data_IF_435474040775
#
_entry.id   IF_435474040775
#
_cell.length_a   1.000
_cell.length_b   1.000
_cell.length_c   1.000
_cell.angle_alpha   90.00
_cell.angle_beta   90.00
_cell.angle_gamma   90.00
#
_symmetry.space_group_name_H-M   'P 1'
#
loop_
_entity.id
_entity.type
_entity.pdbx_description
1 polymer ?
#
# COMPACT_ATOMS: atom_id res chain seq x y z
N UNK A 1 -1.18 13.86 9.89
CA UNK A 1 -0.07 14.20 9.81
C UNK A 1 1.30 13.37 9.89
N UNK A 2 2.30 13.37 9.39
CA UNK A 2 3.55 12.55 10.09
C UNK A 2 4.57 13.91 11.15
N UNK A 3 4.80 13.46 11.76
CA UNK A 3 5.31 14.37 12.48
C UNK A 3 6.64 13.72 12.75
N UNK A 4 7.79 14.99 13.05
CA UNK A 4 9.42 14.73 12.88
C UNK A 4 9.67 15.81 13.83
N UNK A 5 10.88 15.32 14.37
CA UNK A 5 11.83 15.95 15.49
C UNK A 5 13.51 16.35 14.72
N UNK A 6 13.14 17.80 15.01
CA UNK A 6 14.31 18.32 14.29
C UNK A 6 14.83 18.88 15.90
N UNK A 7 16.49 19.87 15.68
CA UNK A 7 16.80 20.66 16.62
C UNK A 7 16.80 22.23 16.15
N UNK A 8 16.13 22.55 16.93
CA UNK A 8 16.27 24.40 16.47
C UNK A 8 17.48 25.51 16.37
N UNK A 9 18.45 24.46 16.52
CA UNK A 9 19.83 25.20 16.60
C UNK A 9 20.70 24.59 15.53
N UNK A 10 20.25 23.90 14.72
CA UNK A 10 21.01 23.20 13.99
C UNK A 10 21.58 24.08 12.64
N UNK A 11 22.47 24.34 12.18
CA UNK A 11 23.01 24.29 11.40
C UNK A 11 22.79 23.73 10.24
N UNK A 12 22.69 22.31 10.45
CA UNK A 12 22.42 21.32 9.72
C UNK A 12 21.44 21.47 9.07
N UNK A 13 20.02 21.88 9.38
CA UNK A 13 18.57 21.80 9.23
C UNK A 13 18.31 20.68 8.91
N UNK A 14 18.71 19.34 9.52
CA UNK A 14 18.30 18.10 9.32
C UNK A 14 17.00 17.40 10.40
N UNK A 15 15.64 17.25 9.99
CA UNK A 15 14.72 16.44 10.61
C UNK A 15 14.62 14.98 10.53
N UNK A 16 14.21 14.34 11.99
CA UNK A 16 14.49 12.86 11.47
C UNK A 16 13.00 12.29 12.18
N UNK A 17 13.29 11.18 12.24
CA UNK A 17 11.62 10.27 12.52
C UNK A 17 11.85 10.05 13.88
N UNK A 18 11.03 10.09 15.32
CA UNK A 18 10.77 9.99 16.38
C UNK A 18 11.38 8.36 16.56
N UNK A 19 12.36 8.27 16.58
CA UNK A 19 13.21 6.57 17.29
C UNK A 19 14.31 6.79 16.34
N UNK A 20 14.46 7.70 15.71
CA UNK A 20 15.87 7.84 14.42
C UNK A 20 16.91 7.59 15.43
N UNK A 21 18.24 6.96 15.26
CA UNK A 21 19.76 6.97 16.33
C UNK A 21 20.43 8.04 16.36
N UNK A 22 20.01 9.13 15.61
CA UNK A 22 20.41 10.62 15.52
C UNK A 22 19.30 11.69 16.23
N UNK A 23 18.15 11.17 16.18
CA UNK A 23 17.15 12.24 16.72
C UNK A 23 17.48 11.96 18.41
N UNK A 24 18.27 11.09 19.11
CA UNK A 24 18.54 10.51 20.31
C UNK A 24 19.78 11.34 20.79
N UNK A 25 20.35 12.22 19.77
CA UNK A 25 21.63 13.13 20.03
C UNK A 25 21.63 14.29 20.09
N UNK A 26 20.14 15.26 19.41
CA UNK A 26 19.70 16.37 20.42
C UNK A 26 19.29 16.58 21.41
N UNK A 27 20.36 17.40 22.07
CA UNK A 27 19.86 17.69 23.60
C UNK A 27 18.03 17.95 23.83
N UNK A 28 17.55 17.46 24.75
CA UNK A 28 16.59 17.90 24.73
C UNK A 28 15.40 19.15 24.80
N UNK A 29 16.45 19.87 25.25
CA UNK A 29 16.25 21.88 25.25
C UNK A 29 16.50 22.31 24.13
N UNK A 30 16.79 21.56 23.03
CA UNK A 30 17.00 22.16 21.63
C UNK A 30 15.77 21.21 20.44
N UNK A 31 15.70 20.66 21.43
CA UNK A 31 14.62 19.30 20.27
C UNK A 31 13.20 19.40 20.31
N UNK A 32 12.46 19.91 19.06
CA UNK A 32 11.43 19.96 18.93
C UNK A 32 10.63 18.83 17.91
N UNK A 33 9.27 18.60 18.09
CA UNK A 33 8.35 18.24 17.42
C UNK A 33 7.37 18.93 16.49
N UNK A 34 7.69 18.64 15.31
CA UNK A 34 6.61 19.71 13.86
C UNK A 34 5.96 18.69 13.22
N UNK A 35 5.29 19.60 12.15
CA UNK A 35 5.02 18.33 11.07
C UNK A 35 6.00 18.60 10.25
N UNK A 36 6.15 17.39 8.84
CA UNK A 36 6.79 17.23 8.22
C UNK A 36 6.83 18.62 7.11
N UNK A 37 6.05 19.04 6.49
CA UNK A 37 5.78 20.02 6.14
C UNK A 37 6.01 21.41 6.73
N UNK A 38 5.72 21.35 7.91
CA UNK A 38 6.44 22.98 8.82
C UNK A 38 7.79 22.50 8.55
N UNK A 39 8.20 21.53 8.90
CA UNK A 39 9.44 21.52 8.95
C UNK A 39 10.38 22.05 7.23
N UNK A 40 9.95 21.59 6.77
CA UNK A 40 10.43 21.70 5.38
C UNK A 40 10.26 23.49 4.91
N UNK A 41 9.17 23.91 5.54
CA UNK A 41 8.98 25.40 5.56
C UNK A 41 10.04 25.91 6.27
N UNK A 42 10.33 25.41 7.35
CA UNK A 42 11.44 26.16 8.52
C UNK A 42 12.98 26.07 7.41
N UNK A 43 13.10 24.95 6.63
CA UNK A 43 13.72 25.23 5.81
C UNK A 43 15.04 23.89 6.36
N UNK A 44 14.21 22.92 6.83
CA UNK A 44 14.91 21.86 7.12
C UNK A 44 14.80 20.77 5.98
N UNK A 45 15.74 19.90 6.07
CA UNK A 45 15.90 18.07 5.13
C UNK A 45 15.33 17.41 5.55
N UNK A 46 14.89 16.28 5.01
CA UNK A 46 15.48 14.92 5.62
C UNK A 46 16.53 14.35 5.35
N UNK A 47 16.31 13.56 6.92
CA UNK A 47 17.72 13.21 7.46
C UNK A 47 17.69 11.43 6.61
N UNK A 48 19.29 11.53 5.82
CA UNK A 48 19.24 10.47 5.10
C UNK A 48 19.18 9.27 4.95
N UNK A 49 19.33 8.50 6.42
CA UNK A 49 18.65 7.61 7.09
C UNK A 49 17.25 7.56 7.17
N UNK A 50 16.80 8.44 7.75
CA UNK A 50 15.05 8.50 8.26
C UNK A 50 14.31 8.41 6.35
N UNK A 51 14.41 8.59 5.59
CA UNK A 51 14.53 8.55 3.89
C UNK A 51 14.37 7.11 3.14
N UNK A 52 14.81 6.51 3.96
CA UNK A 52 15.18 4.88 2.99
C UNK A 52 14.51 4.17 3.75
N UNK A 53 13.48 3.29 3.59
CA UNK A 53 12.75 2.10 4.06
C UNK A 53 13.08 1.14 4.78
N UNK A 54 14.60 1.08 4.69
CA UNK A 54 15.54 0.54 6.00
C UNK A 54 15.99 1.22 7.22
N UNK A 55 15.40 2.20 7.26
CA UNK A 55 15.34 3.23 8.35
C UNK A 55 14.02 3.49 8.79
N UNK A 56 13.16 3.39 7.83
CA UNK A 56 11.74 2.96 8.56
C UNK A 56 11.36 1.71 9.09
N UNK A 57 11.75 0.39 8.57
CA UNK A 57 12.04 -0.52 9.40
C UNK A 57 12.43 -0.93 10.40
N UNK A 58 13.66 -0.25 10.62
CA UNK A 58 14.23 -0.14 12.05
C UNK A 58 13.31 0.83 12.87
N UNK A 59 12.94 1.76 12.59
CA UNK A 59 12.25 2.68 13.81
C UNK A 59 10.91 1.97 14.32
N UNK A 60 9.87 1.44 12.91
CA UNK A 60 8.60 0.95 12.69
C UNK A 60 8.68 -0.15 12.97
N UNK A 61 9.97 -0.83 13.42
CA UNK A 61 10.10 -3.10 13.40
C UNK A 61 8.53 -2.85 14.33
N UNK A 62 8.37 -3.04 15.22
CA UNK A 62 7.77 -2.79 16.28
C UNK A 62 6.26 -2.82 15.70
N UNK A 63 5.72 -1.72 15.07
CA UNK A 63 4.44 -1.54 14.41
C UNK A 63 4.00 -2.69 13.06
N UNK A 64 5.55 -2.87 12.44
CA UNK A 64 5.16 -3.99 11.40
C UNK A 64 5.52 -5.07 11.87
N UNK A 65 5.65 -5.39 13.01
CA UNK A 65 5.86 -6.82 13.76
C UNK A 65 4.26 -7.10 14.45
N UNK A 66 3.38 -5.92 14.31
CA UNK A 66 2.04 -6.10 15.15
C UNK A 66 0.95 -5.84 14.05
N UNK A 67 1.50 -5.31 12.71
CA UNK A 67 0.40 -5.59 11.83
C UNK A 67 0.28 -6.99 10.95
N UNK A 68 1.57 -7.92 11.03
CA UNK A 68 1.87 -8.81 10.92
C UNK A 68 0.88 -9.99 11.50
N UNK A 69 0.57 -10.06 12.99
CA UNK A 69 -0.09 -10.52 13.52
C UNK A 69 -1.41 -10.05 13.47
N UNK A 70 -1.72 -9.39 12.97
CA UNK A 70 -3.48 -8.93 12.78
C UNK A 70 -3.78 -9.07 11.55
N UNK A 71 -3.27 -9.09 10.24
CA UNK A 71 -3.89 -8.98 9.53
C UNK A 71 -3.23 -10.09 8.39
N UNK A 72 -2.23 -10.88 8.87
CA UNK A 72 -1.62 -11.73 7.50
C UNK A 72 -0.39 -11.00 7.31
N UNK A 73 -0.08 -10.13 6.77
CA UNK A 73 0.59 -9.60 6.04
C UNK A 73 1.92 -9.92 6.24
N UNK A 74 2.54 -10.37 5.49
CA UNK A 74 4.31 -10.78 5.98
C UNK A 74 5.18 -9.69 4.76
N UNK A 75 6.31 -9.10 5.93
CA UNK A 75 6.86 -7.78 5.21
C UNK A 75 8.21 -8.14 5.22
N UNK A 76 8.50 -7.98 3.71
CA UNK A 76 9.65 -8.22 3.59
C UNK A 76 10.68 -6.95 3.17
N UNK A 77 12.05 -6.95 3.71
CA UNK A 77 12.85 -5.64 3.08
C UNK A 77 13.99 -6.51 2.15
N UNK A 78 13.83 -5.66 0.81
CA UNK A 78 14.78 -5.84 -0.06
C UNK A 78 16.27 -4.97 0.35
N UNK A 79 17.37 -5.33 0.55
CA UNK A 79 17.91 -4.53 1.33
C UNK A 79 18.96 -3.66 -0.06
N UNK A 80 19.27 -4.27 -1.18
CA UNK A 80 19.84 -4.04 -2.40
C UNK A 80 18.74 -2.73 -3.03
N UNK A 81 16.97 -2.42 -2.73
CA UNK A 81 16.98 -1.77 -3.63
C UNK A 81 16.01 -0.72 -2.54
N UNK A 82 16.45 -1.00 -1.39
CA UNK A 82 15.34 -0.38 -0.36
C UNK A 82 14.26 -0.11 -0.36
N UNK A 83 13.60 -1.50 -0.68
CA UNK A 83 12.34 -1.61 -1.04
C UNK A 83 11.38 -2.88 -0.35
N UNK A 84 10.32 -2.24 0.24
CA UNK A 84 9.03 -2.87 1.15
C UNK A 84 8.27 -3.68 0.29
N UNK A 85 8.57 -4.87 0.46
CA UNK A 85 7.73 -5.83 -0.27
C UNK A 85 6.15 -6.07 0.94
N UNK A 86 4.99 -6.05 0.54
CA UNK A 86 4.30 -7.04 1.69
C UNK A 86 3.16 -7.82 0.84
N UNK A 87 3.27 -8.97 1.20
CA UNK A 87 2.74 -9.92 1.29
C UNK A 87 1.52 -9.79 1.93
N UNK A 88 -0.08 -10.20 1.33
CA UNK A 88 -1.35 -10.47 1.89
C UNK A 88 -1.98 -11.84 1.22
N UNK A 89 -3.18 -11.92 1.78
CA UNK A 89 -3.85 -13.05 1.19
C UNK A 89 -4.98 -12.58 -0.22
N UNK A 90 -4.73 -11.62 -0.68
CA UNK A 90 -5.14 -10.71 -2.20
C UNK A 90 -4.12 -10.42 -2.77
N UNK A 91 -3.00 -9.67 -2.28
CA UNK A 91 -2.45 -9.37 -3.09
C UNK A 91 -1.12 -9.07 -2.57
N UNK A 92 0.14 -8.55 -3.53
CA UNK A 92 1.55 -8.40 -3.12
C UNK A 92 1.47 -6.65 -4.04
N UNK A 93 2.34 -6.48 -2.82
CA UNK A 93 2.88 -4.74 -2.93
C UNK A 93 3.74 -4.36 -2.48
N UNK A 94 4.51 -3.18 -3.11
CA UNK A 94 5.90 -3.12 -2.56
C UNK A 94 5.48 -1.51 -2.55
N UNK A 95 6.74 -1.34 -1.41
CA UNK A 95 6.59 0.48 -1.23
C UNK A 95 8.18 0.86 -1.45
N UNK A 96 8.38 1.70 -2.67
CA UNK A 96 9.24 2.54 -2.69
C UNK A 96 9.61 3.91 -2.07
N UNK A 97 11.04 4.16 -1.34
CA UNK A 97 11.46 5.15 -0.85
C UNK A 97 11.61 6.05 -1.90
N UNK A 98 11.41 7.66 -1.82
CA UNK A 98 12.00 8.56 -2.64
C UNK A 98 12.95 9.87 -1.60
N UNK A 99 13.96 10.34 -2.19
CA UNK A 99 14.45 11.35 -1.45
C UNK A 99 13.35 12.24 -0.72
N UNK A 100 13.63 12.61 0.38
CA UNK A 100 13.15 13.68 1.17
C UNK A 100 11.94 12.86 1.39
N UNK A 101 12.02 11.73 1.84
CA UNK A 101 10.42 10.83 2.46
C UNK A 101 9.30 10.74 2.05
N UNK A 102 9.76 10.66 0.50
CA UNK A 102 7.92 10.62 -0.61
C UNK A 102 8.15 8.76 -0.51
N UNK A 103 7.28 8.45 -0.56
CA UNK A 103 6.55 7.12 -0.84
C UNK A 103 5.72 6.52 -2.09
N UNK A 104 5.77 5.52 -2.65
CA UNK A 104 4.96 5.23 -4.00
C UNK A 104 4.95 3.94 -3.49
N UNK A 105 3.29 3.31 -3.84
CA UNK A 105 2.80 2.08 -3.61
C UNK A 105 2.95 1.55 -5.11
N UNK A 106 2.85 0.72 -4.94
CA UNK A 106 2.83 -0.53 -6.29
C UNK A 106 2.31 -1.55 -6.10
N UNK A 107 1.29 -2.04 -6.99
CA UNK A 107 0.08 -3.40 -6.71
C UNK A 107 0.38 -4.03 -7.62
N UNK A 108 1.11 -5.62 -7.29
CA UNK A 108 1.19 -7.03 -8.42
C UNK A 108 -0.08 -7.21 -9.39
N UNK A 109 0.07 -6.88 -10.47
CA UNK A 109 -1.06 -7.08 -11.17
C UNK A 109 -1.63 -8.41 -11.30
N UNK A 110 -1.62 -9.47 -11.22
CA UNK A 110 -1.59 -11.05 -11.30
C UNK A 110 -1.11 -11.40 -10.08
N UNK A 111 -1.66 -11.59 -8.88
CA UNK A 111 -1.25 -12.03 -7.63
C UNK A 111 -1.51 -13.51 -7.73
N UNK A 112 -0.90 -14.27 -7.21
CA UNK A 112 -0.68 -15.85 -7.73
C UNK A 112 -0.42 -16.19 -6.03
N UNK A 113 -1.27 -16.69 -4.95
CA UNK A 113 -0.62 -17.32 -4.10
C UNK A 113 0.00 -18.55 -3.57
N UNK A 114 0.46 -19.68 -4.72
CA UNK A 114 1.07 -20.11 -5.04
C UNK A 114 2.79 -19.74 -5.31
N UNK A 115 3.07 -18.69 -5.93
CA UNK A 115 4.45 -18.66 -5.75
C UNK A 115 4.96 -17.89 -4.68
N UNK A 116 6.32 -17.77 -5.06
CA UNK A 116 7.28 -17.29 -4.13
C UNK A 116 7.08 -16.32 -3.84
N UNK A 117 7.94 -15.47 -2.63
CA UNK A 117 8.14 -14.14 -2.53
C UNK A 117 9.02 -13.64 -3.75
N UNK A 118 10.36 -14.23 -3.88
CA UNK A 118 11.48 -13.84 -4.91
C UNK A 118 10.88 -13.81 -6.11
N UNK A 119 9.69 -15.00 -6.79
CA UNK A 119 8.76 -14.88 -8.00
C UNK A 119 8.65 -13.77 -8.36
N UNK A 120 7.39 -13.35 -7.27
CA UNK A 120 6.74 -12.09 -7.12
C UNK A 120 7.30 -10.94 -7.30
N UNK A 121 8.43 -10.49 -6.82
CA UNK A 121 9.29 -9.17 -6.30
C UNK A 121 9.49 -9.22 -8.30
N UNK A 122 9.47 -10.08 -8.82
CA UNK A 122 9.82 -9.80 -10.80
C UNK A 122 8.53 -9.47 -11.36
N UNK A 123 7.60 -10.17 -10.75
CA UNK A 123 6.26 -9.20 -11.57
C UNK A 123 6.11 -8.30 -12.30
N UNK A 124 4.86 -8.47 -12.87
CA UNK A 124 4.33 -6.76 -13.59
C UNK A 124 3.51 -5.80 -12.48
N UNK A 125 4.14 -4.94 -12.05
CA UNK A 125 3.83 -3.86 -11.06
C UNK A 125 2.94 -2.78 -11.68
N UNK A 126 1.57 -2.28 -10.97
CA UNK A 126 1.24 -0.94 -11.97
C UNK A 126 1.26 0.02 -10.74
N UNK A 127 1.01 1.11 -10.56
CA UNK A 127 1.20 2.45 -9.36
C UNK A 127 -0.05 2.54 -9.34
N UNK A 128 0.26 2.90 -7.68
CA UNK A 128 -1.17 3.26 -7.00
C UNK A 128 -1.75 4.18 -7.02
N UNK A 129 -1.71 4.83 -7.99
CA UNK A 129 -1.75 6.73 -8.38
C UNK A 129 -2.69 7.83 -7.20
N UNK A 130 -3.48 6.80 -6.59
CA UNK A 130 -4.15 7.55 -5.33
C UNK A 130 -4.34 7.64 -4.30
N UNK A 131 -2.88 6.76 -4.05
CA UNK A 131 -2.15 7.30 -2.45
C UNK A 131 -0.68 7.96 -2.89
N UNK A 132 -1.24 8.98 -2.05
CA UNK A 132 -0.34 10.56 -2.15
C UNK A 132 1.39 10.12 -1.85
N UNK A 133 2.06 10.72 -2.68
CA UNK A 133 3.01 10.75 -2.00
C UNK A 133 3.56 10.51 -0.80
N UNK A 134 3.35 11.78 -0.12
CA UNK A 134 4.00 12.50 1.05
C UNK A 134 3.15 11.21 2.37
N UNK A 135 2.27 10.25 1.85
CA UNK A 135 1.74 9.47 2.77
C UNK A 135 2.20 9.19 3.95
N UNK A 136 2.24 8.44 4.82
CA UNK A 136 3.86 7.86 5.70
C UNK A 136 3.14 6.26 5.32
N UNK A 137 4.44 5.73 5.74
CA UNK A 137 4.23 4.17 5.06
C UNK A 137 3.09 3.52 6.03
N UNK A 138 3.59 4.28 7.42
CA UNK A 138 2.24 3.53 7.88
C UNK A 138 0.74 3.46 7.83
N UNK A 139 0.15 5.08 6.93
CA UNK A 139 -1.02 5.36 6.12
C UNK A 139 -0.78 4.62 5.14
N UNK A 140 0.42 4.20 4.32
CA UNK A 140 0.05 3.11 3.15
C UNK A 140 -0.25 1.57 3.44
N UNK A 141 0.16 1.21 4.56
CA UNK A 141 -0.07 -0.39 5.10
C UNK A 141 -1.72 -0.30 5.18
N UNK A 142 -2.00 0.78 5.48
CA UNK A 142 -3.54 0.94 6.52
C UNK A 142 -3.96 1.05 5.23
N UNK A 143 -4.08 1.41 4.32
CA UNK A 143 -4.22 1.66 2.53
C UNK A 143 -4.72 0.13 1.95
N UNK A 144 -3.43 -0.22 2.22
CA UNK A 144 -3.53 -2.00 1.64
C UNK A 144 -4.05 -2.95 2.60
N UNK A 145 -4.49 -2.89 3.83
CA UNK A 145 -5.52 -3.26 4.63
C UNK A 145 -6.77 -3.09 4.11
N UNK A 146 -7.39 -2.28 4.07
CA UNK A 146 -8.36 -1.29 3.85
C UNK A 146 -9.18 -1.80 2.35
N UNK A 147 -7.94 -1.42 1.49
CA UNK A 147 -8.56 -2.12 0.06
C UNK A 147 -8.51 -3.91 -0.28
N UNK A 148 -7.56 -4.15 0.47
CA UNK A 148 -7.81 -5.92 0.80
C UNK A 148 -9.23 -6.40 0.87
N UNK A 149 -9.52 -6.55 2.47
CA UNK A 149 -10.74 -6.75 2.83
C UNK A 149 -11.70 -6.19 2.02
N UNK A 150 -11.96 -4.71 1.06
CA UNK A 150 -12.64 -4.54 0.69
C UNK A 150 -12.74 -5.85 -0.99
N UNK A 151 -11.49 -5.82 -1.20
CA UNK A 151 -11.79 -6.96 -1.98
C UNK A 151 -11.76 -8.89 -1.66
N UNK A 152 -11.86 -8.74 -0.57
CA UNK A 152 -12.24 -10.13 0.17
C UNK A 152 -13.94 -9.70 -0.10
N UNK A 153 -14.78 -8.75 0.67
CA UNK A 153 -16.11 -7.99 0.75
C UNK A 153 -16.74 -8.22 -0.90
N UNK A 154 -15.50 -8.02 -1.81
CA UNK A 154 -16.42 -7.74 -3.54
C UNK A 154 -16.58 -9.75 -4.05
N UNK A 155 -15.40 -10.29 -3.38
CA UNK A 155 -15.21 -11.43 -3.91
C UNK A 155 -16.76 -12.37 -3.62
N UNK A 156 -16.56 -12.12 -2.47
CA UNK A 156 -17.72 -12.57 -1.91
C UNK A 156 -19.11 -12.30 -1.87
N UNK A 157 -19.42 -10.83 -1.57
CA UNK A 157 -20.89 -10.11 -1.94
C UNK A 157 -20.52 -8.48 -2.63
N UNK A 158 -20.44 -8.44 -3.53
CA UNK A 158 -20.58 -6.41 -3.75
C UNK A 158 -20.85 -5.78 -2.96
N UNK A 159 -22.27 -6.19 -2.73
CA UNK A 159 -23.11 -5.31 -1.57
C UNK A 159 -23.15 -5.10 -0.27
N UNK A 160 -22.09 -6.06 0.02
CA UNK A 160 -21.76 -6.04 1.49
C UNK A 160 -21.18 -4.50 1.73
N UNK A 161 -20.55 -4.00 0.96
CA UNK A 161 -19.76 -3.36 0.46
C UNK A 161 -20.42 -1.71 1.64
N UNK A 162 -19.67 -1.07 2.50
CA UNK A 162 -20.05 0.17 2.55
C UNK A 162 -20.35 1.04 2.44
N UNK A 163 -21.34 1.95 2.51
CA UNK A 163 -21.76 2.97 1.50
C UNK A 163 -21.84 4.70 2.54
N UNK A 164 -21.43 4.92 3.54
CA UNK A 164 -21.37 5.78 4.36
C UNK A 164 -20.95 7.10 4.07
N UNK A 165 -19.80 6.79 3.70
CA UNK A 165 -19.07 7.95 2.69
C UNK A 165 -18.78 7.82 1.04
N UNK A 166 -19.03 9.56 0.90
CA UNK A 166 -18.72 9.54 -0.76
C UNK A 166 -18.18 8.74 -1.28
N UNK A 167 -16.57 8.19 -0.99
CA UNK A 167 -15.51 7.74 -1.31
C UNK A 167 -16.14 6.07 -1.83
N UNK A 168 -17.31 5.53 -0.08
CA UNK A 168 -17.24 4.34 -0.01
C UNK A 168 -18.73 4.30 -1.34
N UNK A 169 -19.62 4.75 -1.42
CA UNK A 169 -20.42 5.26 -2.28
C UNK A 169 -20.05 4.92 -4.05
N UNK A 170 -18.92 5.58 -4.21
CA UNK A 170 -18.34 5.86 -5.46
C UNK A 170 -17.83 3.96 -5.73
N UNK A 171 -17.04 3.40 -4.72
CA UNK A 171 -16.18 2.68 -4.70
C UNK A 171 -17.54 1.47 -5.06
N UNK A 172 -18.44 1.11 -4.06
CA UNK A 172 -20.01 0.51 -4.47
C UNK A 172 -20.35 0.56 -6.08
N UNK A 173 -20.45 1.74 -6.17
CA UNK A 173 -20.79 2.13 -7.66
C UNK A 173 -20.03 1.55 -9.16
N UNK A 174 -18.71 1.48 -8.54
CA UNK A 174 -17.35 0.90 -9.70
C UNK A 174 -17.47 -0.31 -9.19
N UNK A 175 -17.98 -1.21 -8.65
CA UNK A 175 -18.24 -2.50 -8.14
C UNK A 175 -19.16 -3.43 -9.03
N UNK A 176 -20.60 -2.47 -8.61
CA UNK A 176 -21.72 -2.73 -9.06
C UNK A 176 -21.38 -2.46 -11.21
N UNK A 177 -20.82 -1.49 -11.32
CA UNK A 177 -20.87 -1.62 -12.64
C UNK A 177 -20.16 -2.39 -13.34
N UNK A 178 -19.00 -2.85 -12.38
CA UNK A 178 -17.90 -4.45 -13.06
C UNK A 178 -19.13 -5.63 -12.86
N UNK A 179 -19.83 -5.47 -11.75
CA UNK A 179 -20.55 -6.76 -11.86
C UNK A 179 -21.64 -7.03 -13.08
N UNK A 180 -21.87 -6.09 -13.10
CA UNK A 180 -23.08 -5.72 -14.13
C UNK A 180 -22.25 -5.77 -15.88
N UNK A 181 -21.15 -5.28 -15.96
CA UNK A 181 -20.38 -5.67 -17.29
C UNK A 181 -19.86 -6.98 -17.23
N UNK A 182 -19.69 -7.96 -16.31
CA UNK A 182 -19.15 -9.08 -16.40
C UNK A 182 -20.82 -10.23 -16.77
N UNK A 183 -21.71 -9.74 -15.86
CA UNK A 183 -22.83 -10.61 -16.33
C UNK A 183 -23.53 -10.48 -17.60
N UNK A 184 -23.30 -9.48 -18.12
CA UNK A 184 -23.56 -9.02 -19.91
C UNK A 184 -22.36 -9.62 -20.73
N UNK A 185 -21.08 -9.66 -20.14
CA UNK A 185 -20.20 -10.44 -21.08
C UNK A 185 -20.45 -11.95 -21.06
N UNK A 186 -21.05 -12.70 -20.24
CA UNK A 186 -20.95 -13.76 -20.12
C UNK A 186 -22.34 -14.38 -20.51
N UNK A 187 -22.99 -13.18 -20.50
CA UNK A 187 -24.88 -13.22 -21.44
C UNK A 187 -24.29 -13.45 -22.84
N UNK A 188 -23.29 -12.34 -23.58
CA UNK A 188 -23.22 -12.34 -24.74
C UNK A 188 -22.43 -13.58 -25.35
N UNK A 189 -21.37 -13.97 -24.11
CA UNK A 189 -20.81 -15.22 -24.39
C UNK A 189 -21.79 -16.74 -24.55
N UNK A 190 -22.52 -16.79 -23.82
CA UNK A 190 -23.59 -18.11 -24.06
C UNK A 190 -24.46 -17.89 -25.18
N UNK A 191 -24.62 -16.52 -25.55
CA UNK A 191 -26.06 -16.33 -26.82
C UNK A 191 -25.29 -16.51 -27.55
N UNK A 192 -23.48 -16.16 -28.37
CA UNK A 192 -22.67 -16.44 -29.13
C UNK A 192 -22.46 -18.15 -29.17
N UNK A 193 -22.42 -18.76 -28.14
CA UNK A 193 -22.42 -20.50 -27.69
C UNK A 193 -23.45 -21.22 -28.47
N UNK A 194 -24.98 -21.02 -28.44
CA UNK A 194 -25.92 -21.19 -28.85
C UNK A 194 -26.12 -21.09 -30.15
N UNK A 195 -25.87 -19.42 -30.80
CA UNK A 195 -26.03 -19.41 -32.00
C UNK A 195 -25.28 -19.85 -32.97
N UNK A 196 -24.15 -20.52 -32.14
CA UNK A 196 -22.51 -21.63 -32.98
C UNK A 196 -23.12 -23.01 -32.97
N UNK A 197 -24.50 -23.18 -32.49
CA UNK A 197 -24.80 -24.56 -31.72
C UNK A 197 -24.05 -25.16 -30.72
N UNK A 198 -23.06 -24.63 -30.23
CA UNK A 198 -21.84 -24.95 -28.90
C UNK A 198 -22.41 -24.97 -27.83
N UNK A 199 -22.37 -26.69 -27.03
CA UNK A 199 -22.75 -26.90 -25.46
C UNK A 199 -21.80 -25.68 -25.15
N UNK A 200 -22.73 -25.20 -23.88
CA UNK A 200 -21.27 -24.05 -22.86
C UNK A 200 -20.35 -24.73 -21.77
N UNK A 201 -20.55 -25.84 -21.93
CA UNK A 201 -19.54 -26.69 -20.83
C UNK A 201 -18.28 -26.85 -20.65
N UNK A 202 -17.95 -26.72 -21.39
CA UNK A 202 -16.10 -26.61 -21.78
C UNK A 202 -15.34 -25.90 -21.16
N UNK A 203 -15.99 -24.56 -21.16
CA UNK A 203 -14.72 -23.01 -20.66
C UNK A 203 -15.04 -22.61 -19.12
N UNK A 204 -16.15 -23.18 -18.51
CA UNK A 204 -16.56 -21.71 -17.53
C UNK A 204 -16.45 -22.68 -16.33
N UNK A 205 -15.68 -23.73 -16.17
CA UNK A 205 -15.31 -24.15 -14.60
C UNK A 205 -14.38 -23.91 -13.84
N UNK A 206 -13.86 -22.66 -14.10
CA UNK A 206 -12.09 -22.63 -13.85
C UNK A 206 -11.96 -21.55 -13.50
N UNK A 207 -12.76 -20.33 -12.97
CA UNK A 207 -12.58 -19.17 -12.33
C UNK A 207 -13.09 -18.87 -10.86
N UNK A 208 -12.77 -19.74 -9.81
CA UNK A 208 -13.23 -19.46 -8.36
C UNK A 208 -11.94 -18.69 -7.74
#
# INVERSE_FOLDING_TARGET
MMKVMLSTTSRSKVFHLGGCPYDKRIRYINREEVSRAEAIHMGYRACKFCSTMRGYHHIDSRYLKQNTGKCGAQFTLAADTDTLYIRTDVGFWKIFAKPGMQYRLYHLNKFDGAKSTEEMMHGKYHHQKDVKPTASPGSIIQYIIKHDEAKKIIADDYRKLPQNTRREKKYYQIARNRNERQKRRQLYGLLDCISRGETPASKWVSIS
#
